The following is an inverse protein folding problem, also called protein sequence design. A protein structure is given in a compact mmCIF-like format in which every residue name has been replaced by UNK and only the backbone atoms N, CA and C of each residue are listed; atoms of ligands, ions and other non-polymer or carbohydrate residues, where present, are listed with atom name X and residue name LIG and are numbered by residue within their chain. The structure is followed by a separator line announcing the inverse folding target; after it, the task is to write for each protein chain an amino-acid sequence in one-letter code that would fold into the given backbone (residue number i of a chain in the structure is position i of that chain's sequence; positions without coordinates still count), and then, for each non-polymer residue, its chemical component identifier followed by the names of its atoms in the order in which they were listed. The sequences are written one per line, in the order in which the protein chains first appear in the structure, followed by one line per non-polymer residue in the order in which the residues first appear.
data_IF_092802560678
#
_entry.id   IF_092802560678
#
_cell.length_a   1.000
_cell.length_b   1.000
_cell.length_c   1.000
_cell.angle_alpha   90.00
_cell.angle_beta   90.00
_cell.angle_gamma   90.00
#
_symmetry.space_group_name_H-M   'P 1'
#
loop_
_entity.id
_entity.type
_entity.pdbx_description
1 polymer ?
#
# COMPACT_ATOMS: atom_id res chain seq x y z
N UNK A 1 -31.61 -16.24 4.34
CA UNK A 1 -30.32 -17.55 4.28
C UNK A 1 -29.76 -17.93 5.76
N UNK A 2 -29.15 -18.87 5.93
CA UNK A 2 -27.87 -19.55 7.06
C UNK A 2 -26.51 -19.42 6.58
N UNK A 3 -26.01 -17.80 6.92
CA UNK A 3 -24.52 -17.27 6.97
C UNK A 3 -24.07 -18.01 8.66
N UNK A 4 -23.23 -18.74 8.39
CA UNK A 4 -22.27 -19.58 9.64
C UNK A 4 -20.63 -18.38 9.62
N UNK A 5 -20.98 -18.22 10.27
CA UNK A 5 -18.91 -17.82 10.65
C UNK A 5 -18.09 -19.09 11.38
N UNK A 6 -16.91 -19.22 10.62
CA UNK A 6 -16.29 -19.88 10.63
C UNK A 6 -14.55 -19.39 10.83
N UNK A 7 -13.81 -20.01 12.48
CA UNK A 7 -12.87 -19.27 12.18
C UNK A 7 -11.60 -20.09 11.12
N UNK A 8 -10.88 -19.83 10.39
CA UNK A 8 -9.74 -20.61 9.52
C UNK A 8 -8.61 -21.05 10.73
N UNK A 9 -9.02 -22.28 10.35
CA UNK A 9 -7.79 -23.44 11.59
C UNK A 9 -6.82 -24.77 10.65
N UNK A 10 -7.27 -24.46 9.49
CA UNK A 10 -7.04 -25.89 9.05
C UNK A 10 -6.30 -24.76 7.54
N UNK A 11 -5.37 -25.92 6.69
CA UNK A 11 -4.85 -25.27 5.83
C UNK A 11 -5.79 -25.19 4.26
N UNK A 12 -6.60 -26.18 4.33
CA UNK A 12 -7.85 -26.04 3.52
C UNK A 12 -8.81 -24.74 3.89
N UNK A 13 -9.01 -24.27 5.06
CA UNK A 13 -9.79 -22.60 5.28
C UNK A 13 -8.68 -21.92 5.16
N UNK A 14 -7.59 -21.67 5.25
CA UNK A 14 -6.52 -20.67 4.48
C UNK A 14 -6.14 -20.90 3.44
N UNK A 15 -7.01 -21.88 2.44
CA UNK A 15 -6.80 -21.79 1.18
C UNK A 15 -8.06 -21.09 0.46
N UNK A 16 -8.91 -21.52 1.04
CA UNK A 16 -10.40 -20.96 1.14
C UNK A 16 -10.20 -19.21 1.35
N UNK A 17 -9.80 -18.97 2.20
CA UNK A 17 -9.74 -17.49 3.00
C UNK A 17 -8.99 -16.88 1.67
N UNK A 18 -7.90 -17.65 1.44
CA UNK A 18 -7.10 -16.92 0.30
C UNK A 18 -7.01 -16.44 -1.09
N UNK A 19 -8.15 -17.82 -1.60
CA UNK A 19 -8.97 -17.71 -2.99
C UNK A 19 -10.25 -17.01 -3.36
N UNK A 20 -10.91 -16.93 -2.35
CA UNK A 20 -12.14 -15.91 -2.50
C UNK A 20 -12.21 -15.28 -3.42
N UNK A 21 -11.67 -14.05 -3.67
CA UNK A 21 -11.21 -12.69 -4.31
C UNK A 21 -11.60 -13.73 -5.83
N UNK A 22 -10.71 -14.44 -6.50
CA UNK A 22 -11.28 -14.97 -8.04
C UNK A 22 -12.45 -15.33 -7.96
N UNK A 23 -13.49 -15.67 -7.11
CA UNK A 23 -15.09 -15.53 -7.42
C UNK A 23 -15.98 -14.65 -7.54
N UNK A 24 -15.02 -13.35 -6.68
CA UNK A 24 -15.89 -12.36 -6.34
C UNK A 24 -15.63 -11.24 -7.89
N UNK A 25 -14.03 -11.20 -8.70
CA UNK A 25 -13.35 -10.60 -9.14
C UNK A 25 -13.49 -11.02 -10.67
N UNK A 26 -14.04 -12.55 -10.23
CA UNK A 26 -13.89 -13.18 -12.02
C UNK A 26 -14.09 -13.04 -12.79
N UNK A 27 -15.26 -11.67 -12.74
CA UNK A 27 -15.43 -10.81 -14.67
C UNK A 27 -15.61 -9.69 -14.40
N UNK A 28 -14.55 -9.10 -13.31
CA UNK A 28 -13.99 -7.78 -13.11
C UNK A 28 -12.56 -7.46 -14.14
N UNK A 29 -13.00 -6.66 -15.15
CA UNK A 29 -11.61 -6.41 -15.73
C UNK A 29 -10.67 -5.64 -15.53
N UNK A 30 -10.66 -5.02 -14.73
CA UNK A 30 -9.68 -4.13 -13.85
C UNK A 30 -8.95 -5.13 -13.00
N UNK A 31 -9.69 -5.76 -11.97
CA UNK A 31 -9.03 -7.03 -10.91
C UNK A 31 -7.38 -7.50 -11.29
N UNK A 32 -6.56 -6.95 -10.49
CA UNK A 32 -5.52 -7.89 -10.96
C UNK A 32 -4.83 -8.58 -9.47
N UNK A 33 -5.18 -10.06 -9.68
CA UNK A 33 -4.72 -10.83 -8.79
C UNK A 33 -3.45 -11.14 -7.71
N UNK A 34 -3.65 -10.71 -6.56
CA UNK A 34 -2.37 -11.12 -5.74
C UNK A 34 -1.74 -12.43 -6.12
N UNK A 35 -0.34 -12.36 -6.13
CA UNK A 35 0.20 -13.82 -6.14
C UNK A 35 -0.30 -14.58 -4.94
N UNK A 36 -0.78 -16.00 -5.10
CA UNK A 36 -1.28 -16.74 -3.91
C UNK A 36 -0.28 -17.20 -2.85
N UNK A 37 1.36 -17.17 -3.39
CA UNK A 37 2.73 -16.87 -2.37
C UNK A 37 2.75 -16.33 -1.66
N UNK A 38 1.98 -15.03 -2.09
CA UNK A 38 2.67 -13.74 -1.30
C UNK A 38 1.45 -13.59 -0.10
N UNK A 39 0.38 -13.88 -0.73
CA UNK A 39 -0.62 -14.41 0.49
C UNK A 39 -0.55 -14.76 1.50
N UNK A 40 0.00 -16.55 1.23
CA UNK A 40 0.24 -17.17 2.22
C UNK A 40 1.61 -17.22 2.82
N UNK A 41 2.45 -16.01 2.65
CA UNK A 41 3.81 -15.72 3.05
C UNK A 41 3.32 -14.35 4.03
N UNK A 42 2.40 -13.54 3.93
CA UNK A 42 1.85 -12.12 4.90
C UNK A 42 0.94 -13.05 5.73
N UNK A 43 -0.05 -13.72 5.35
CA UNK A 43 -1.06 -14.59 6.48
C UNK A 43 0.03 -15.43 7.69
N UNK A 44 1.30 -15.48 7.01
CA UNK A 44 2.40 -16.97 8.34
C UNK A 44 2.71 -16.03 9.36
N UNK A 45 1.77 -16.84 10.40
CA UNK A 45 1.88 -15.86 11.66
C UNK A 45 3.89 -16.64 12.64
N UNK A 46 4.59 -17.62 11.97
CA UNK A 46 5.63 -17.62 11.71
C UNK A 46 6.76 -16.93 10.87
N UNK A 47 6.56 -16.55 9.72
CA UNK A 47 6.95 -15.95 8.98
C UNK A 47 6.70 -14.44 9.09
N UNK A 48 5.70 -13.50 8.89
CA UNK A 48 5.57 -12.36 9.28
C UNK A 48 5.79 -11.54 10.18
N UNK A 49 7.04 -10.60 10.71
CA UNK A 49 7.38 -10.27 11.82
C UNK A 49 6.22 -9.21 12.30
N UNK A 50 5.03 -8.67 11.43
CA UNK A 50 3.99 -8.77 12.13
C UNK A 50 3.47 -9.21 13.81
N UNK A 51 3.66 -10.61 13.59
CA UNK A 51 3.10 -11.43 14.63
C UNK A 51 4.08 -11.61 15.59
N UNK A 52 5.63 -11.23 15.66
CA UNK A 52 6.00 -10.70 16.93
C UNK A 52 5.46 -9.69 17.88
N UNK A 53 4.87 -8.99 17.57
CA UNK A 53 4.05 -7.79 18.62
C UNK A 53 2.87 -8.20 18.42
N UNK A 54 2.07 -8.59 17.14
CA UNK A 54 0.73 -7.97 17.28
C UNK A 54 0.06 -9.60 17.13
N UNK A 55 -1.17 -9.62 17.05
CA UNK A 55 -2.30 -10.96 16.86
C UNK A 55 -3.39 -10.64 15.32
N UNK A 56 -4.23 -11.72 15.11
CA UNK A 56 -5.16 -12.00 14.18
C UNK A 56 -5.41 -12.79 14.10
N UNK A 57 -7.10 -12.55 13.57
CA UNK A 57 -7.78 -13.98 13.98
C UNK A 57 -8.34 -14.14 12.27
N UNK A 58 -8.48 -14.85 11.62
CA UNK A 58 -9.12 -15.18 10.53
C UNK A 58 -10.52 -15.30 10.11
N UNK A 59 -11.84 -14.86 9.56
CA UNK A 59 -12.66 -15.65 9.52
C UNK A 59 -13.36 -15.89 8.05
N UNK A 60 -14.24 -17.06 8.33
CA UNK A 60 -14.89 -17.05 6.63
C UNK A 60 -16.24 -16.78 7.12
N UNK A 61 -17.20 -16.30 5.99
CA UNK A 61 -18.75 -16.66 5.66
C UNK A 61 -19.00 -17.86 5.49
N UNK A 62 -19.91 -18.71 5.79
CA UNK A 62 -20.34 -19.40 4.67
C UNK A 62 -21.77 -19.27 4.74
N UNK A 63 -22.48 -19.87 3.18
CA UNK A 63 -23.88 -19.72 3.11
C UNK A 63 -23.85 -21.41 2.65
N UNK A 64 -24.71 -22.11 3.04
CA UNK A 64 -25.17 -23.45 3.20
C UNK A 64 -23.61 -24.17 2.89
N UNK A 65 -22.56 -24.08 3.30
CA UNK A 65 -21.30 -24.49 3.27
C UNK A 65 -20.13 -24.28 2.01
N UNK A 66 -20.93 -22.93 0.83
CA UNK A 66 -20.13 -22.18 0.41
C UNK A 66 -19.52 -21.37 0.50
N UNK A 67 -18.70 -20.91 0.79
CA UNK A 67 -17.70 -19.38 1.40
C UNK A 67 -18.29 -18.35 0.42
N UNK A 68 -18.56 -17.26 1.49
CA UNK A 68 -19.62 -16.56 0.12
C UNK A 68 -18.55 -14.44 1.23
N UNK A 69 -18.23 -15.00 2.13
CA UNK A 69 -16.88 -13.89 2.59
C UNK A 69 -15.32 -14.08 3.53
N UNK A 70 -14.95 -13.09 3.30
CA UNK A 70 -13.78 -13.71 4.70
C UNK A 70 -13.27 -12.29 5.20
N UNK A 71 -12.68 -12.02 6.28
CA UNK A 71 -12.46 -10.75 7.16
C UNK A 71 -11.07 -11.36 8.10
N UNK A 72 -10.17 -10.65 8.27
CA UNK A 72 -8.94 -10.58 9.31
C UNK A 72 -9.51 -9.07 10.39
N UNK A 73 -9.53 -9.89 11.55
CA UNK A 73 -9.75 -9.07 13.06
C UNK A 73 -8.07 -9.13 13.22
N UNK A 74 -7.66 -7.49 13.87
CA UNK A 74 -6.17 -7.55 13.92
C UNK A 74 -6.31 -7.02 15.29
N UNK A 75 -5.13 -7.28 15.91
CA UNK A 75 -4.76 -6.31 16.81
C UNK A 75 -3.35 -6.18 16.78
N UNK A 76 -3.36 -4.43 16.61
CA UNK A 76 -2.09 -3.88 16.01
C UNK A 76 -1.38 -2.94 17.09
N UNK A 77 -0.52 -4.20 17.92
CA UNK A 77 0.19 -3.28 19.54
C UNK A 77 0.86 -2.39 19.28
N UNK A 78 1.24 -2.16 18.16
CA UNK A 78 2.34 -0.96 17.64
C UNK A 78 1.69 0.38 17.23
N UNK A 79 0.61 -0.15 16.75
CA UNK A 79 -0.37 1.01 16.86
C UNK A 79 -0.65 1.44 17.88
N UNK A 80 -1.55 1.03 18.72
CA UNK A 80 -2.00 1.51 19.91
C UNK A 80 -1.07 1.64 20.93
N UNK A 81 -0.05 0.80 21.32
CA UNK A 81 1.87 1.80 21.51
C UNK A 81 2.08 3.30 21.29
N UNK A 82 1.92 3.44 19.96
CA UNK A 82 2.43 4.65 19.05
C UNK A 82 1.37 6.04 19.48
N UNK A 83 0.59 5.21 19.32
CA UNK A 83 -0.74 6.19 19.18
C UNK A 83 -1.50 6.55 20.52
N UNK A 84 -1.00 5.85 21.47
CA UNK A 84 -1.84 5.72 22.86
C UNK A 84 -3.34 5.50 23.00
N UNK A 85 -3.58 4.54 21.68
CA UNK A 85 -5.07 3.78 21.27
C UNK A 85 -5.23 2.57 21.94
N UNK A 86 -7.06 2.53 22.06
CA UNK A 86 -7.03 1.18 22.30
C UNK A 86 -8.37 0.91 20.60
N UNK A 87 -6.97 0.71 19.75
CA UNK A 87 -7.43 0.26 18.77
C UNK A 87 -7.61 -0.78 18.02
N UNK A 88 -8.65 -1.62 17.35
CA UNK A 88 -8.94 -2.92 17.04
C UNK A 88 -8.73 -2.47 15.34
N UNK A 89 -8.47 -3.38 14.71
CA UNK A 89 -8.59 -3.34 12.82
C UNK A 89 -9.16 -4.11 12.47
N UNK A 90 -9.83 -3.82 11.19
CA UNK A 90 -9.99 -5.05 10.31
C UNK A 90 -9.10 -4.88 9.09
N UNK A 91 -9.27 -6.28 7.83
CA UNK A 91 -8.04 -6.67 6.80
C UNK A 91 -8.85 -7.41 6.06
N UNK A 92 -8.47 -7.81 5.02
CA UNK A 92 -8.38 -8.42 4.07
C UNK A 92 -10.07 -8.82 4.09
N UNK A 93 -10.83 -8.15 3.92
CA UNK A 93 -12.41 -8.16 4.15
C UNK A 93 -12.68 -8.13 2.43
N UNK A 94 -13.37 -10.04 2.08
CA UNK A 94 -14.16 -9.43 0.92
C UNK A 94 -15.18 -10.25 1.27
N UNK A 95 -16.16 -9.86 0.31
CA UNK A 95 -17.67 -10.72 0.30
C UNK A 95 -18.75 -10.86 -1.10
N UNK A 96 -18.91 -11.59 -1.20
CA UNK A 96 -20.08 -11.70 -2.36
C UNK A 96 -20.99 -10.14 -2.13
N UNK A 97 -22.05 -9.85 -2.94
CA UNK A 97 -23.19 -9.14 -2.52
C UNK A 97 -23.88 -9.46 -1.52
N UNK A 98 -23.72 -9.69 -0.58
CA UNK A 98 -24.60 -10.54 0.41
C UNK A 98 -24.33 -9.37 1.67
N UNK A 99 -25.34 -8.74 2.02
CA UNK A 99 -24.90 -7.91 3.46
C UNK A 99 -25.40 -8.76 4.58
N UNK A 100 -25.79 -9.45 4.48
CA UNK A 100 -25.60 -10.75 5.93
C UNK A 100 -24.90 -11.21 6.14
N UNK A 101 -23.97 -11.60 4.90
CA UNK A 101 -22.37 -12.21 5.38
C UNK A 101 -21.47 -11.07 6.03
N UNK A 102 -21.45 -10.02 4.91
CA UNK A 102 -20.82 -8.54 5.59
C UNK A 102 -20.97 -7.98 6.97
N UNK A 103 -22.25 -8.66 6.97
CA UNK A 103 -22.32 -7.63 8.52
C UNK A 103 -21.67 -8.64 9.69
N UNK A 104 -22.23 -10.15 9.49
CA UNK A 104 -21.73 -10.75 10.37
C UNK A 104 -20.22 -11.26 10.32
N UNK A 105 -19.19 -11.32 9.52
CA UNK A 105 -17.83 -10.71 9.41
C UNK A 105 -17.75 -9.55 10.28
N UNK A 106 -17.99 -8.52 9.74
CA UNK A 106 -17.63 -7.12 10.57
C UNK A 106 -17.98 -7.36 12.21
N UNK A 107 -19.22 -7.79 12.80
CA UNK A 107 -19.75 -8.34 14.05
C UNK A 107 -18.69 -9.35 14.77
N UNK A 108 -18.15 -10.23 13.87
CA UNK A 108 -17.11 -11.11 14.33
C UNK A 108 -15.59 -10.55 14.38
N UNK A 109 -15.44 -10.24 13.50
CA UNK A 109 -13.96 -9.20 14.32
C UNK A 109 -14.26 -7.79 14.95
N UNK A 110 -15.35 -7.35 15.25
CA UNK A 110 -15.51 -6.32 16.34
C UNK A 110 -16.05 -7.11 17.77
N UNK A 111 -16.26 -8.36 17.86
CA UNK A 111 -16.47 -9.35 19.02
C UNK A 111 -14.83 -9.45 19.17
N UNK A 112 -13.67 -10.13 18.38
CA UNK A 112 -12.44 -10.53 18.63
C UNK A 112 -12.01 -9.30 19.41
N UNK A 113 -11.73 -8.32 18.79
CA UNK A 113 -11.11 -7.07 19.25
C UNK A 113 -11.62 -6.45 20.72
N UNK A 114 -13.02 -6.61 20.48
CA UNK A 114 -13.42 -6.16 22.15
C UNK A 114 -13.34 -6.93 23.16
N UNK A 115 -12.71 -8.62 22.87
CA UNK A 115 -12.51 -9.28 23.88
C UNK A 115 -10.55 -9.02 24.15
N UNK A 116 -9.99 -8.69 23.22
CA UNK A 116 -9.09 -8.04 23.81
C UNK A 116 -8.92 -6.79 24.40
N UNK A 117 -9.57 -6.29 24.61
CA UNK A 117 -9.72 -4.89 25.35
C UNK A 117 -9.91 -3.75 24.49
N UNK A 118 -10.04 -3.62 23.20
CA UNK A 118 -10.04 -2.39 22.10
C UNK A 118 -12.04 -2.02 22.42
N UNK A 119 -11.33 -0.68 21.97
CA UNK A 119 -12.55 0.09 22.36
C UNK A 119 -13.37 0.50 20.42
N UNK A 120 -12.83 0.33 19.61
CA UNK A 120 -12.90 1.08 18.67
C UNK A 120 -12.69 -0.20 17.62
N UNK A 121 -13.18 -0.08 15.90
CA UNK A 121 -12.93 -1.22 14.93
C UNK A 121 -12.24 0.08 13.84
N UNK A 122 -11.31 -0.06 12.99
CA UNK A 122 -11.09 0.77 12.28
C UNK A 122 -10.40 0.14 10.90
N UNK A 123 -10.80 -0.12 9.59
CA UNK A 123 -10.51 -0.70 8.46
C UNK A 123 -10.50 0.06 7.39
N UNK A 124 -10.13 -0.87 6.02
CA UNK A 124 -9.77 -2.01 6.31
C UNK A 124 -7.81 -1.31 6.20
N UNK A 125 -7.59 -2.31 7.20
CA UNK A 125 -5.87 -2.25 6.86
C UNK A 125 -5.46 -3.49 6.68
N UNK A 126 -4.74 -4.29 5.76
CA UNK A 126 -4.07 -5.37 5.59
C UNK A 126 -2.65 -5.78 6.59
N UNK A 127 -3.32 -5.63 8.05
CA UNK A 127 -2.18 -5.85 9.20
C UNK A 127 -1.98 -4.25 9.82
N UNK A 128 -0.89 -3.88 8.66
CA UNK A 128 -1.05 -2.26 9.32
C UNK A 128 -0.69 -1.09 8.01
N UNK A 129 -0.97 0.30 7.85
CA UNK A 129 -0.68 1.55 6.78
C UNK A 129 0.43 1.39 6.33
N UNK A 130 1.53 0.83 6.80
CA UNK A 130 2.58 0.47 6.45
C UNK A 130 2.58 -0.97 4.90
N UNK A 131 1.34 -1.99 5.37
CA UNK A 131 0.75 -2.33 3.87
C UNK A 131 0.15 -1.95 3.39
N UNK A 132 -0.89 -2.62 2.86
CA UNK A 132 -2.34 -2.41 1.67
C UNK A 132 -3.79 -1.74 2.72
N UNK A 133 -3.73 -0.33 2.82
CA UNK A 133 -4.80 -0.18 3.50
C UNK A 133 -5.69 1.02 2.25
N UNK A 134 -7.36 1.03 2.93
CA UNK A 134 -8.39 1.58 2.45
C UNK A 134 -9.10 1.03 1.37
N UNK A 135 -10.36 1.11 1.15
CA UNK A 135 -11.52 0.93 -0.02
C UNK A 135 -10.86 1.75 -0.75
N UNK A 136 -11.08 1.67 -2.07
CA UNK A 136 -11.39 2.26 -3.21
C UNK A 136 -12.67 2.36 -3.09
N UNK A 137 -12.58 4.18 -3.27
CA UNK A 137 -14.28 4.69 -3.09
C UNK A 137 -14.60 5.47 -4.68
N UNK A 138 -13.60 5.96 -4.95
CA UNK A 138 -13.21 6.85 -6.78
C UNK A 138 -12.33 6.11 -7.75
N UNK A 139 -12.72 5.75 -9.41
CA UNK A 139 -11.66 5.44 -9.98
C UNK A 139 -11.89 4.24 -10.13
N UNK A 140 -13.40 3.35 -10.21
CA UNK A 140 -13.18 1.95 -10.13
C UNK A 140 -12.80 1.75 -12.14
N UNK A 141 -12.72 2.58 -12.93
CA UNK A 141 -12.76 2.20 -14.29
C UNK A 141 -11.52 1.76 -14.70
N UNK A 142 -10.40 1.74 -13.79
CA UNK A 142 -9.00 1.28 -14.25
C UNK A 142 -8.61 0.39 -13.16
N UNK A 143 -7.26 -0.58 -13.90
CA UNK A 143 -6.97 -1.49 -12.65
C UNK A 143 -5.96 -1.09 -11.89
N UNK A 144 -5.99 -1.11 -10.11
CA UNK A 144 -4.92 -0.48 -9.44
C UNK A 144 -3.48 -0.54 -9.71
N UNK A 145 -2.47 0.21 -9.87
CA UNK A 145 -1.34 -0.08 -9.63
C UNK A 145 -0.48 -0.73 -8.34
N UNK A 146 1.01 -1.44 -8.34
CA UNK A 146 1.46 -2.33 -7.38
C UNK A 146 1.43 -2.01 -6.15
N UNK A 147 0.63 -2.62 -5.20
CA UNK A 147 0.80 -2.54 -3.35
C UNK A 147 -0.64 -1.28 -3.44
N UNK A 148 -1.36 -0.92 -4.44
CA UNK A 148 -2.48 -0.69 -4.37
C UNK A 148 -3.95 -1.03 -4.18
N UNK A 149 -5.15 -1.08 -3.47
CA UNK A 149 -6.30 -1.43 -3.14
C UNK A 149 -7.23 -1.79 -4.23
N UNK A 150 -7.75 -2.83 -4.54
CA UNK A 150 -9.44 -2.77 -5.65
C UNK A 150 -10.21 -3.35 -4.65
N UNK A 151 -11.61 -3.20 -4.96
CA UNK A 151 -12.67 -3.67 -3.93
C UNK A 151 -13.66 -3.21 -5.45
N UNK A 152 -14.73 -4.13 -4.92
CA UNK A 152 -16.30 -3.95 -5.08
C UNK A 152 -16.93 -2.54 -4.96
N UNK A 153 -17.67 -1.68 -5.79
CA UNK A 153 -17.84 -0.62 -5.51
C UNK A 153 -19.27 -0.74 -4.17
N UNK A 154 -20.12 -1.93 -4.18
CA UNK A 154 -20.77 -2.30 -3.38
C UNK A 154 -20.24 -2.79 -1.86
N UNK A 155 -18.85 -3.19 -1.45
CA UNK A 155 -18.38 -2.59 -0.42
C UNK A 155 -18.56 -1.68 0.83
N UNK A 156 -18.62 -0.22 0.13
CA UNK A 156 -18.96 0.99 0.62
C UNK A 156 -20.12 0.78 1.82
N UNK A 157 -21.62 0.04 0.46
CA UNK A 157 -22.27 -0.15 1.20
C UNK A 157 -22.46 -0.78 2.74
N UNK A 158 -21.91 -1.76 2.76
CA UNK A 158 -21.38 -2.56 3.63
C UNK A 158 -21.13 -2.06 5.30
N UNK A 159 -19.98 -0.77 4.79
CA UNK A 159 -19.30 -0.25 5.88
C UNK A 159 -20.61 0.93 6.45
N UNK A 160 -21.46 1.48 5.63
CA UNK A 160 -22.45 2.40 5.56
C UNK A 160 -23.48 1.75 6.58
N UNK A 161 -24.09 0.60 5.85
CA UNK A 161 -24.96 -0.11 6.73
C UNK A 161 -24.56 -0.80 8.19
N UNK A 162 -23.23 -1.38 8.32
CA UNK A 162 -22.23 -1.83 9.43
C UNK A 162 -21.97 -1.01 10.55
N UNK A 163 -22.60 0.78 10.73
CA UNK A 163 -22.52 2.00 11.14
C UNK A 163 -20.86 2.40 11.05
N UNK A 164 -20.25 1.93 10.48
CA UNK A 164 -18.69 2.50 10.02
C UNK A 164 -18.35 3.86 9.31
N UNK A 165 -17.96 4.56 10.19
CA UNK A 165 -17.94 5.93 9.37
C UNK A 165 -16.46 6.40 8.60
N UNK A 166 -16.87 6.75 7.35
CA UNK A 166 -15.49 7.40 6.98
C UNK A 166 -14.46 8.22 7.95
N UNK A 167 -13.29 7.61 8.26
CA UNK A 167 -12.37 8.28 9.09
C UNK A 167 -10.91 9.27 8.29
N UNK A 168 -10.83 8.93 7.16
CA UNK A 168 -9.88 8.80 6.61
C UNK A 168 -10.19 9.21 4.94
N UNK A 169 -9.41 9.76 4.32
CA UNK A 169 -9.55 9.93 2.35
C UNK A 169 -7.71 9.66 2.69
N UNK A 170 -7.81 9.20 1.40
CA UNK A 170 -6.70 9.51 0.27
C UNK A 170 -6.47 9.72 -0.68
N UNK A 171 -5.81 10.29 -2.02
CA UNK A 171 -5.77 10.83 -3.22
C UNK A 171 -4.69 9.85 -3.88
N UNK A 172 -5.13 9.52 -4.78
CA UNK A 172 -4.01 8.59 -5.90
C UNK A 172 -4.21 9.40 -7.12
N UNK A 173 -2.75 10.30 -7.01
CA UNK A 173 -2.33 11.49 -8.08
C UNK A 173 -2.17 10.67 -9.19
N UNK A 174 -2.07 10.68 -10.82
CA UNK A 174 -1.75 9.87 -11.91
C UNK A 174 -0.97 10.92 -12.91
N UNK A 175 0.24 11.23 -13.38
CA UNK A 175 1.06 11.87 -14.49
C UNK A 175 1.32 10.82 -15.70
N UNK A 176 0.89 11.79 -16.55
CA UNK A 176 1.33 11.01 -17.96
C UNK A 176 2.55 11.80 -18.56
N UNK A 177 3.18 11.11 -19.11
CA UNK A 177 4.57 12.02 -20.13
C UNK A 177 4.29 12.97 -21.13
N UNK A 178 3.43 13.02 -21.69
CA UNK A 178 2.70 14.01 -22.32
C UNK A 178 2.01 14.91 -21.42
N UNK A 179 2.31 15.09 -20.13
CA UNK A 179 1.74 16.37 -19.22
C UNK A 179 3.21 16.81 -19.03
N UNK A 180 3.66 17.73 -19.39
CA UNK A 180 4.94 18.31 -18.93
C UNK A 180 4.86 19.27 -17.85
N UNK A 181 6.25 19.00 -16.77
CA UNK A 181 6.24 19.52 -15.91
C UNK A 181 6.36 21.09 -16.37
N UNK A 182 5.70 22.12 -15.75
CA UNK A 182 5.91 23.39 -15.86
C UNK A 182 7.17 24.00 -15.75
N UNK A 183 7.42 24.74 -16.63
CA UNK A 183 8.82 25.46 -16.62
C UNK A 183 9.41 25.82 -15.44
N UNK A 184 8.63 26.92 -14.75
CA UNK A 184 9.31 27.71 -13.35
C UNK A 184 9.05 26.48 -12.36
N UNK A 185 8.50 24.99 -12.27
CA UNK A 185 9.28 23.78 -11.62
C UNK A 185 10.34 23.34 -11.85
N UNK A 186 10.49 22.78 -13.59
CA UNK A 186 11.73 22.80 -13.70
C UNK A 186 12.44 23.28 -13.66
N UNK A 187 12.65 24.50 -13.20
CA UNK A 187 14.44 25.62 -13.55
C UNK A 187 14.20 25.55 -11.93
N UNK A 188 13.45 25.57 -10.97
CA UNK A 188 13.33 25.56 -9.60
C UNK A 188 14.62 24.15 -9.31
N UNK A 189 13.84 23.07 -9.71
CA UNK A 189 14.67 21.53 -9.25
C UNK A 189 15.91 21.25 -10.06
N UNK A 190 15.88 22.21 -11.36
CA UNK A 190 17.47 22.11 -11.74
C UNK A 190 18.32 22.80 -10.89
N UNK A 191 17.87 24.01 -10.59
CA UNK A 191 18.64 24.55 -9.83
C UNK A 191 19.14 24.22 -8.37
N UNK A 192 18.24 23.12 -7.88
CA UNK A 192 18.39 22.42 -6.65
C UNK A 192 19.39 21.63 -7.10
N UNK A 193 19.26 20.75 -7.93
CA UNK A 193 20.53 19.87 -8.37
C UNK A 193 21.91 20.26 -8.84
N UNK A 194 22.16 21.51 -9.21
CA UNK A 194 23.02 22.38 -9.67
C UNK A 194 24.14 22.33 -8.00
N UNK A 195 23.77 22.74 -6.77
CA UNK A 195 24.33 22.91 -5.82
C UNK A 195 24.95 21.43 -5.49
N UNK A 196 26.42 21.97 -5.29
CA UNK A 196 27.71 21.07 -5.44
C UNK A 196 27.37 20.18 -3.87
N UNK A 197 26.79 20.53 -2.69
CA UNK A 197 26.72 19.79 -1.61
C UNK A 197 25.34 18.89 -1.96
N UNK A 198 24.69 19.05 -3.15
CA UNK A 198 23.76 17.87 -3.33
C UNK A 198 24.14 16.62 -4.06
N UNK A 199 24.06 15.38 -3.78
CA UNK A 199 24.50 14.24 -4.78
C UNK A 199 23.59 13.30 -4.68
N UNK A 200 22.84 13.20 -6.24
CA UNK A 200 22.02 12.03 -6.04
C UNK A 200 22.73 10.71 -6.58
N UNK A 201 22.29 10.02 -5.59
CA UNK A 201 22.90 8.29 -6.34
C UNK A 201 21.95 6.87 -6.29
N UNK A 202 22.44 6.30 -7.38
CA UNK A 202 21.21 5.03 -6.95
C UNK A 202 21.16 4.55 -5.62
N UNK A 203 20.39 3.74 -5.78
CA UNK A 203 20.55 2.70 -4.70
C UNK A 203 21.59 1.54 -5.17
N UNK A 204 22.75 1.26 -4.00
CA UNK A 204 23.38 0.03 -4.41
C UNK A 204 23.30 -1.15 -4.20
N UNK A 205 22.39 -1.90 -4.82
CA UNK A 205 21.85 -3.34 -4.98
C UNK A 205 23.10 -4.58 -4.81
N UNK A 206 24.07 -3.99 -4.95
CA UNK A 206 25.27 -5.02 -4.01
C UNK A 206 25.45 -4.61 -2.69
N UNK A 207 25.19 -3.66 -2.11
CA UNK A 207 25.05 -4.01 -0.61
C UNK A 207 24.06 -2.93 -0.37
N UNK A 208 23.03 -3.98 -0.68
CA UNK A 208 21.23 -3.60 -0.60
C UNK A 208 21.13 -3.63 1.40
N UNK A 209 21.82 -4.40 2.53
CA UNK A 209 21.54 -4.17 3.48
C UNK A 209 22.03 -2.99 4.19
N UNK A 210 23.00 -2.29 4.09
CA UNK A 210 23.27 -1.29 4.41
C UNK A 210 22.60 0.16 3.90
N UNK A 211 21.89 -0.14 2.30
CA UNK A 211 20.73 0.93 1.68
C UNK A 211 19.52 0.74 2.34
N UNK A 212 18.98 -0.38 3.22
CA UNK A 212 18.10 -0.41 3.39
C UNK A 212 18.01 0.22 5.04
N UNK A 213 19.19 0.69 5.54
CA UNK A 213 19.13 0.71 7.12
C UNK A 213 19.08 2.31 6.88
N UNK A 214 20.19 2.87 6.01
CA UNK A 214 20.10 4.03 5.49
C UNK A 214 18.72 4.85 5.14
N UNK A 215 17.86 4.02 4.56
CA UNK A 215 15.85 4.16 3.83
C UNK A 215 15.20 4.18 4.93
N UNK A 216 15.50 3.02 6.16
CA UNK A 216 14.44 3.11 7.15
C UNK A 216 15.11 4.43 8.35
N UNK A 217 16.49 4.58 8.61
CA UNK A 217 16.54 6.05 9.15
C UNK A 217 15.95 7.01 9.00
N UNK A 218 15.87 7.32 7.37
CA UNK A 218 14.84 8.38 6.69
C UNK A 218 13.88 8.45 6.45
N UNK A 219 13.11 6.95 6.79
CA UNK A 219 11.73 6.36 6.59
C UNK A 219 11.31 7.11 7.89
N UNK A 220 11.84 6.13 8.73
CA UNK A 220 11.46 7.20 10.29
C UNK A 220 11.26 8.03 10.91
N UNK A 221 12.08 9.18 10.33
CA UNK A 221 12.33 10.65 10.77
C UNK A 221 11.26 11.22 10.05
N UNK A 222 11.55 10.77 8.39
CA UNK A 222 10.62 12.20 7.74
C UNK A 222 8.84 11.61 7.73
N UNK A 223 8.63 10.71 8.48
CA UNK A 223 7.41 10.12 8.52
C UNK A 223 6.48 10.12 9.67
N UNK A 224 6.95 10.20 10.71
CA UNK A 224 6.40 10.75 12.40
C UNK A 224 5.39 11.11 12.44
N UNK A 225 5.12 12.08 11.79
CA UNK A 225 3.92 13.34 12.12
C UNK A 225 2.36 12.64 10.93
N UNK A 226 2.96 11.64 9.99
CA UNK A 226 1.75 11.44 9.21
C UNK A 226 0.38 10.67 9.76
N UNK A 227 -0.76 10.60 9.67
CA UNK A 227 -2.05 10.27 9.75
C UNK A 227 -1.35 8.57 9.92
N UNK A 228 -1.64 7.80 11.24
CA UNK A 228 -1.83 6.36 11.43
C UNK A 228 -0.50 5.83 11.06
N UNK A 229 0.46 6.54 11.16
CA UNK A 229 2.11 5.99 11.17
C UNK A 229 2.63 5.32 12.04
N UNK A 230 3.14 4.27 11.84
CA UNK A 230 3.48 3.76 13.01
C UNK A 230 5.31 3.21 12.64
N UNK A 231 6.23 3.47 13.26
CA UNK A 231 7.60 3.23 13.09
C UNK A 231 7.72 1.54 12.73
N UNK A 232 8.08 1.64 11.85
CA UNK A 232 8.24 -0.14 11.19
C UNK A 232 9.70 -0.05 11.86
N UNK A 233 9.59 -1.61 12.62
CA UNK A 233 10.98 -2.09 12.95
C UNK A 233 11.68 -2.88 12.49
N UNK A 234 13.12 -2.74 12.88
CA UNK A 234 14.12 -3.58 12.18
C UNK A 234 13.39 -4.44 10.93
N UNK A 235 13.06 -5.47 11.50
CA UNK A 235 12.75 -6.85 11.34
C UNK A 235 11.38 -7.33 10.00
N UNK A 236 10.67 -5.84 10.76
CA UNK A 236 9.67 -5.48 9.35
C UNK A 236 10.25 -5.05 8.15
N UNK A 237 11.13 -3.72 8.28
CA UNK A 237 11.43 -3.44 7.32
C UNK A 237 12.73 -3.92 6.86
N UNK A 238 13.00 -4.52 7.01
CA UNK A 238 14.10 -5.51 6.33
C UNK A 238 13.18 -6.87 5.65
N UNK A 239 12.14 -7.35 6.36
CA UNK A 239 11.41 -8.20 5.71
C UNK A 239 10.69 -7.56 4.42
N UNK A 240 10.18 -6.64 4.39
CA UNK A 240 9.30 -5.85 3.31
C UNK A 240 10.47 -5.29 2.13
N UNK A 241 12.08 -4.47 2.65
CA UNK A 241 12.51 -4.64 1.79
C UNK A 241 13.11 -6.00 1.14
N UNK A 242 12.96 -7.12 1.61
CA UNK A 242 13.60 -8.05 0.48
C UNK A 242 11.97 -8.76 -0.25
N UNK A 243 11.15 -8.03 -0.26
CA UNK A 243 9.57 -8.48 -0.86
C UNK A 243 9.97 -7.59 -1.42
N UNK A 244 10.43 -6.51 -1.74
CA UNK A 244 9.97 -5.50 -2.45
C UNK A 244 11.64 -5.76 -3.72
N UNK A 245 12.46 -6.33 -3.31
CA UNK A 245 13.46 -6.21 -3.68
C UNK A 245 13.98 -7.31 -4.93
N UNK A 246 12.69 -8.14 -5.73
CA UNK A 246 12.62 -8.32 -6.95
C UNK A 246 12.08 -7.32 -7.95
N UNK A 247 11.41 -6.34 -7.89
CA UNK A 247 10.55 -5.79 -8.54
C UNK A 247 11.40 -3.99 -8.46
N UNK A 248 12.79 -3.72 -7.36
CA UNK A 248 13.36 -2.78 -7.66
C UNK A 248 13.78 -2.80 -8.95
N UNK A 249 13.41 -1.29 -9.57
CA UNK A 249 14.92 -0.50 -11.07
C UNK A 249 15.72 0.13 -9.93
N UNK A 250 17.13 -0.04 -10.12
CA UNK A 250 17.68 0.90 -9.32
C UNK A 250 18.30 2.08 -10.11
N UNK A 251 17.59 2.40 -11.26
CA UNK A 251 17.49 3.51 -11.73
C UNK A 251 16.91 4.37 -11.40
N UNK A 252 15.61 4.12 -11.20
CA UNK A 252 14.55 4.91 -10.52
C UNK A 252 14.39 4.74 -9.11
N UNK A 253 15.16 4.50 -8.10
CA UNK A 253 15.24 4.61 -6.70
C UNK A 253 16.68 5.12 -6.48
N UNK A 254 16.70 6.22 -5.60
CA UNK A 254 17.88 6.96 -5.09
C UNK A 254 18.01 7.62 -4.29
N UNK A 255 19.04 8.10 -3.59
CA UNK A 255 19.17 8.77 -2.35
C UNK A 255 19.58 10.02 -2.33
N UNK A 256 19.36 11.48 -1.97
CA UNK A 256 20.27 12.47 -2.11
C UNK A 256 20.55 12.28 -0.59
N UNK A 257 22.60 13.02 -0.94
CA UNK A 257 23.10 13.30 0.17
C UNK A 257 23.40 14.66 0.07
N UNK A 258 23.52 15.47 1.10
CA UNK A 258 24.00 16.63 1.29
C UNK A 258 25.17 16.81 2.00
N UNK A 259 26.07 17.45 1.42
CA UNK A 259 27.49 17.80 2.05
C UNK A 259 28.11 16.18 2.23
N UNK A 260 27.22 14.99 1.87
CA UNK A 260 27.73 13.71 2.21
C UNK A 260 26.72 12.80 3.09
N UNK A 261 26.17 13.50 3.97
CA UNK A 261 24.99 13.17 4.78
C UNK A 261 23.95 12.66 4.24
N UNK A 262 22.76 11.38 4.02
CA UNK A 262 21.92 10.93 3.81
C UNK A 262 20.89 11.99 3.65
N UNK A 263 20.30 12.58 3.10
CA UNK A 263 19.12 13.53 3.70
C UNK A 263 17.73 12.96 3.01
N UNK A 264 17.83 12.17 1.68
CA UNK A 264 16.25 11.63 1.33
C UNK A 264 16.55 10.59 0.27
N UNK A 265 15.09 10.39 0.37
CA UNK A 265 15.23 9.33 -0.87
C UNK A 265 13.88 9.19 -1.43
N UNK A 266 14.39 8.68 -2.71
CA UNK A 266 12.69 8.27 -3.96
C UNK A 266 13.05 7.13 -4.21
N UNK A 267 11.44 6.63 -3.61
CA UNK A 267 11.34 5.49 -3.92
C UNK A 267 10.01 4.91 -5.05
N UNK A 268 10.00 4.59 -6.30
CA UNK A 268 9.51 4.24 -7.47
C UNK A 268 9.64 3.21 -7.52
N UNK A 269 8.41 2.14 -7.90
CA UNK A 269 8.73 0.88 -8.84
C UNK A 269 7.64 0.36 -9.72
N UNK A 270 7.87 -0.13 -10.70
CA UNK A 270 7.37 -0.33 -12.37
C UNK A 270 6.28 -0.97 -11.48
N UNK A 271 5.10 -0.66 -11.90
CA UNK A 271 3.86 -1.26 -11.86
C UNK A 271 4.16 -2.88 -12.51
N UNK A 272 4.49 -3.42 -11.67
CA UNK A 272 4.24 -4.78 -12.42
C UNK A 272 2.31 -5.73 -12.22
N UNK A 273 1.98 -4.94 -11.76
CA UNK A 273 0.26 -5.43 -12.00
C UNK A 273 -0.16 -5.41 -13.25
N UNK A 274 0.48 -4.51 -14.14
CA UNK A 274 0.37 -4.40 -15.81
C UNK A 274 0.48 -6.50 -16.35
N UNK A 275 1.37 -6.42 -15.58
CA UNK A 275 1.52 -8.05 -15.97
C UNK A 275 0.94 -9.50 -15.27
N UNK A 276 1.17 -9.09 -13.99
CA UNK A 276 0.42 -10.22 -12.71
C UNK A 276 -1.17 -10.46 -13.32
N UNK A 277 -1.74 -9.37 -13.40
CA UNK A 277 -2.96 -9.60 -13.92
C UNK A 277 -3.01 -10.75 -15.02
N UNK A 278 -2.08 -10.89 -15.77
CA UNK A 278 -2.59 -12.38 -17.03
C UNK A 278 -1.78 -13.39 -16.16
N UNK A 279 -1.00 -13.33 -15.19
CA UNK A 279 -0.39 -14.53 -14.54
C UNK A 279 -1.29 -14.91 -13.63
N UNK A 280 -2.66 -14.57 -13.30
CA UNK A 280 -3.32 -14.72 -12.37
C UNK A 280 -3.16 -15.76 -10.92
N UNK A 281 -2.42 -14.79 -10.16
CA UNK A 281 -1.86 -14.80 -8.85
C UNK A 281 -1.17 -16.85 -8.93
N UNK A 282 -0.89 -17.16 -9.96
CA UNK A 282 -0.10 -17.96 -9.66
C UNK A 282 1.45 -18.38 -10.47
N UNK A 283 2.26 -17.90 -9.96
CA UNK A 283 3.49 -17.23 -10.73
C UNK A 283 4.63 -18.82 -11.14
N UNK A 284 4.25 -19.83 -10.22
CA UNK A 284 4.92 -21.35 -10.97
C UNK A 284 3.87 -22.64 -11.01
N UNK A 285 4.35 -23.09 -12.07
CA UNK A 285 5.77 -23.16 -12.76
C UNK A 285 5.76 -22.14 -13.60
N UNK A 286 4.63 -21.76 -14.63
CA UNK A 286 4.51 -20.98 -16.20
C UNK A 286 4.62 -19.20 -15.56
N UNK A 287 4.34 -18.98 -14.57
CA UNK A 287 3.86 -17.86 -14.61
C UNK A 287 5.07 -16.81 -14.64
N UNK A 288 6.31 -17.37 -14.51
CA UNK A 288 7.67 -16.61 -13.90
C UNK A 288 8.16 -16.38 -15.41
N UNK A 289 7.91 -17.32 -16.31
CA UNK A 289 8.27 -16.68 -17.67
C UNK A 289 7.58 -16.06 -18.40
N UNK A 290 5.98 -15.75 -18.41
CA UNK A 290 5.22 -14.83 -18.89
C UNK A 290 5.65 -13.19 -17.84
N UNK A 291 5.79 -13.47 -17.14
CA UNK A 291 6.71 -12.21 -16.10
C UNK A 291 8.21 -11.68 -16.35
N UNK A 292 8.87 -12.89 -16.83
CA UNK A 292 10.36 -12.21 -16.99
C UNK A 292 10.42 -12.08 -18.87
N UNK A 293 9.02 -12.49 -20.05
CA UNK A 293 9.22 -12.17 -21.23
C UNK A 293 7.95 -10.82 -21.37
N UNK A 294 7.24 -10.51 -20.70
CA UNK A 294 6.94 -9.26 -20.77
C UNK A 294 7.08 -8.13 -19.63
N UNK A 295 8.31 -8.05 -19.54
CA UNK A 295 8.99 -7.03 -18.46
C UNK A 295 8.74 -5.52 -19.47
N UNK A 296 9.04 -5.48 -20.33
CA UNK A 296 8.71 -4.64 -21.45
C UNK A 296 7.58 -3.77 -21.59
N UNK A 297 6.50 -4.69 -21.15
CA UNK A 297 5.05 -4.20 -21.10
C UNK A 297 5.20 -3.32 -19.98
N UNK A 298 5.76 -3.20 -18.96
CA UNK A 298 5.52 -2.10 -18.13
C UNK A 298 5.86 -0.73 -18.25
N UNK A 299 4.59 0.05 -18.24
CA UNK A 299 5.32 1.79 -19.18
C UNK A 299 4.68 2.66 -17.78
N UNK A 300 4.30 2.39 -16.92
CA UNK A 300 3.92 2.58 -15.25
C UNK A 300 5.03 2.45 -14.46
N UNK A 301 5.23 3.67 -13.20
CA UNK A 301 6.00 3.34 -12.18
C UNK A 301 4.51 3.79 -10.66
N UNK A 302 4.56 3.10 -9.79
CA UNK A 302 3.88 3.74 -8.52
C UNK A 302 5.04 4.61 -8.10
N UNK A 303 5.79 5.94 -7.68
CA UNK A 303 6.06 6.46 -6.65
C UNK A 303 5.44 6.22 -5.38
N UNK A 304 6.27 5.24 -4.72
CA UNK A 304 5.73 5.12 -3.07
C UNK A 304 5.84 5.46 -2.34
N UNK A 305 6.89 6.26 -2.16
CA UNK A 305 7.32 7.07 -1.29
C UNK A 305 8.30 8.13 -1.29
N UNK A 306 8.76 9.37 -1.05
CA UNK A 306 9.53 10.16 -0.80
C UNK A 306 9.96 10.68 0.32
N UNK A 307 10.97 10.65 0.84
CA UNK A 307 11.36 10.76 2.43
C UNK A 307 12.46 11.95 2.39
N UNK A 308 12.00 12.99 2.70
CA UNK A 308 13.10 13.94 3.44
C UNK A 308 13.57 14.18 5.16
N UNK A 309 14.62 13.60 5.42
CA UNK A 309 14.35 14.33 6.56
C UNK A 309 14.41 15.35 7.48
N UNK A 310 13.57 15.60 8.49
CA UNK A 310 13.27 17.34 9.20
C UNK A 310 14.17 18.03 8.99
N UNK A 311 15.76 17.75 9.66
CA UNK A 311 16.51 18.73 8.87
C UNK A 311 16.99 19.35 7.81
N UNK A 312 16.64 18.76 6.81
CA UNK A 312 16.82 19.03 5.75
C UNK A 312 15.53 19.90 4.49
N UNK A 313 14.44 19.25 5.75
CA UNK A 313 12.69 19.60 4.36
C UNK A 313 12.67 21.28 3.81
N UNK A 314 13.12 22.68 4.85
CA UNK A 314 12.82 23.77 5.22
C UNK A 314 13.73 24.52 3.86
N UNK A 315 15.26 23.60 3.63
CA UNK A 315 16.44 24.91 2.95
C UNK A 315 16.73 24.72 2.30
N UNK A 316 16.22 23.51 0.91
CA UNK A 316 16.83 22.79 0.16
C UNK A 316 16.13 22.50 -0.90
N UNK A 317 15.01 22.50 -0.95
CA UNK A 317 13.80 22.32 -1.77
C UNK A 317 14.19 20.97 -2.56
N UNK A 318 14.69 19.67 -1.72
CA UNK A 318 14.43 18.44 -1.73
C UNK A 318 13.79 17.73 -2.07
N UNK A 319 12.48 17.60 -2.27
CA UNK A 319 11.45 17.34 -2.47
C UNK A 319 10.97 17.33 -3.81
N UNK A 320 10.81 18.97 -4.49
CA UNK A 320 10.57 19.21 -5.73
C UNK A 320 11.52 18.42 -6.50
N UNK A 321 12.73 18.62 -6.35
CA UNK A 321 14.16 17.71 -6.98
C UNK A 321 14.16 16.10 -7.10
N UNK A 322 13.32 15.58 -5.75
CA UNK A 322 13.17 14.01 -6.15
C UNK A 322 11.81 13.79 -7.34
N UNK A 323 10.59 14.73 -7.64
CA UNK A 323 9.35 14.68 -8.51
C UNK A 323 10.56 14.73 -10.08
N UNK A 324 11.13 15.52 -10.17
CA UNK A 324 11.53 16.01 -11.56
C UNK A 324 12.56 14.66 -11.54
N UNK A 325 13.53 14.33 -11.01
CA UNK A 325 14.40 13.18 -11.26
C UNK A 325 13.82 12.29 -11.24
N UNK A 326 12.74 11.59 -10.69
CA UNK A 326 12.32 10.80 -11.09
C UNK A 326 11.12 10.42 -12.29
N UNK A 327 10.79 11.54 -12.39
CA UNK A 327 10.20 12.05 -13.93
C UNK A 327 11.29 11.96 -14.94
N UNK A 328 12.41 12.58 -15.08
CA UNK A 328 13.65 12.40 -15.88
C UNK A 328 14.36 10.91 -16.18
N UNK A 329 14.87 10.26 -15.02
CA UNK A 329 14.84 9.14 -14.72
C UNK A 329 13.66 7.98 -15.26
N UNK A 330 12.61 8.07 -15.11
CA UNK A 330 11.52 7.53 -15.61
C UNK A 330 10.91 7.32 -17.32
N UNK A 331 11.31 8.53 -17.57
CA UNK A 331 10.84 8.74 -19.04
C UNK A 331 12.01 8.40 -19.99
N UNK A 332 13.47 8.52 -19.79
CA UNK A 332 14.44 8.04 -19.87
C UNK A 332 14.77 6.70 -20.06
N UNK A 333 14.39 5.59 -18.77
CA UNK A 333 13.84 4.02 -19.27
C UNK A 333 12.71 3.67 -20.03
N UNK A 334 12.04 4.58 -20.44
CA UNK A 334 10.58 3.96 -20.85
C UNK A 334 9.23 4.27 -20.34
N UNK A 335 9.21 4.58 -19.35
CA UNK A 335 8.11 4.62 -18.29
C UNK A 335 7.27 5.91 -18.85
N UNK A 336 6.01 5.76 -19.05
CA UNK A 336 5.31 6.93 -19.89
C UNK A 336 4.48 7.63 -18.99
N UNK A 337 4.38 6.77 -17.82
CA UNK A 337 3.33 7.56 -16.49
C UNK A 337 3.94 7.25 -15.01
N UNK A 338 3.60 7.81 -14.32
CA UNK A 338 3.89 8.03 -13.01
C UNK A 338 2.65 8.11 -12.38
N UNK A 339 2.45 7.17 -11.07
CA UNK A 339 1.02 7.33 -10.13
C UNK A 339 2.10 7.99 -8.15
N UNK A 340 1.18 8.33 -8.21
CA UNK A 340 1.61 9.24 -6.37
C UNK A 340 0.39 8.63 -5.69
N UNK A 341 0.31 7.68 -4.50
CA UNK A 341 -0.68 7.66 -4.14
C UNK A 341 -0.73 7.69 -2.29
N UNK A 342 -1.64 7.10 -1.77
CA UNK A 342 -1.54 7.20 -0.10
C UNK A 342 -1.45 8.87 0.22
N UNK A 343 -1.41 9.76 -0.42
CA UNK A 343 -1.63 11.61 -0.56
C UNK A 343 -3.10 11.51 0.86
N UNK A 344 -2.73 11.66 1.87
CA UNK A 344 -3.67 12.12 2.96
C UNK A 344 -4.73 13.30 1.88
N UNK A 345 -5.89 13.48 2.12
CA UNK A 345 -6.44 14.57 2.03
C UNK A 345 -6.64 15.97 2.75
N UNK A 346 -5.95 15.55 3.68
CA UNK A 346 -5.88 17.36 4.83
C UNK A 346 -4.20 17.70 4.53
N UNK A 347 -3.15 16.73 3.66
CA UNK A 347 -1.94 17.09 3.38
C UNK A 347 -1.78 18.41 2.04
N UNK A 348 -2.17 19.61 2.62
CA UNK A 348 -2.48 20.36 1.90
C UNK A 348 -0.99 21.14 0.75
N UNK A 349 0.04 20.71 1.42
CA UNK A 349 1.56 20.60 0.98
C UNK A 349 1.34 19.98 -0.46
N UNK A 350 1.50 18.49 0.00
CA UNK A 350 1.60 17.51 -1.01
C UNK A 350 0.44 17.62 -2.30
N UNK A 351 -0.54 17.87 -2.14
CA UNK A 351 -1.57 17.75 -3.05
C UNK A 351 -1.59 18.99 -4.18
N UNK A 352 -1.07 20.04 -3.17
CA UNK A 352 -0.87 21.64 -4.54
C UNK A 352 0.56 21.12 -4.88
N UNK A 353 1.19 20.63 -4.87
CA UNK A 353 2.71 19.74 -5.39
C UNK A 353 2.50 19.07 -6.43
N UNK A 354 1.90 18.14 -5.98
CA UNK A 354 1.22 17.47 -7.35
C UNK A 354 0.40 17.87 -8.24
N UNK A 355 -0.69 19.03 -7.62
CA UNK A 355 -1.32 19.56 -8.35
C UNK A 355 -0.61 20.17 -9.71
N UNK A 356 0.87 21.03 -8.94
CA UNK A 356 1.80 22.38 -9.71
C UNK A 356 2.55 21.61 -10.95
N UNK A 357 2.71 20.28 -10.71
CA UNK A 357 3.55 19.05 -11.76
C UNK A 357 2.32 18.56 -12.74
N UNK A 358 1.13 19.25 -12.70
CA UNK A 358 -0.15 18.77 -13.58
C UNK A 358 -0.69 17.18 -13.14
N UNK A 359 0.16 16.80 -12.59
CA UNK A 359 -1.05 15.19 -12.05
C UNK A 359 -2.08 15.54 -11.90
N UNK A 360 -2.95 14.32 -11.74
CA UNK A 360 -4.55 14.36 -11.77
C UNK A 360 -5.30 13.44 -10.53
N UNK A 361 -5.85 14.12 -9.50
CA UNK A 361 -6.25 12.43 -8.96
C UNK A 361 -7.28 12.00 -9.61
N UNK A 362 -7.10 10.41 -9.98
CA UNK A 362 -7.34 9.53 -10.45
C UNK A 362 -8.33 8.30 -10.04
N UNK A 363 -7.89 8.12 -8.46
CA UNK A 363 -8.73 7.34 -7.75
C UNK A 363 -8.52 7.61 -6.30
N UNK A 364 -9.31 7.68 -5.79
CA UNK A 364 -9.75 8.01 -4.05
C UNK A 364 -9.82 6.21 -3.36
N UNK A 365 -9.63 6.74 -1.63
CA UNK A 365 -9.81 5.48 -0.82
C UNK A 365 -9.98 6.14 0.38
N UNK A 366 -10.71 5.32 1.00
CA UNK A 366 -10.67 5.87 2.07
C UNK A 366 -11.02 4.39 3.26
N UNK A 367 -10.67 5.21 4.71
CA UNK A 367 -10.55 4.20 5.58
C UNK A 367 -11.95 4.85 6.77
N UNK A 368 -12.44 3.38 7.64
CA UNK A 368 -13.58 3.30 8.18
C UNK A 368 -13.38 2.90 9.57
N UNK A 369 -14.06 3.67 10.71
CA UNK A 369 -13.69 3.54 11.78
C UNK A 369 -15.42 3.11 12.55
N UNK A 370 -15.40 2.70 13.41
CA UNK A 370 -16.34 2.31 13.89
C UNK A 370 -16.29 2.20 15.56
N UNK A 371 -16.33 3.18 16.42
CA UNK A 371 -16.92 2.71 18.10
C UNK A 371 -17.21 1.89 18.79
N UNK A 372 -16.78 0.77 19.59
CA UNK A 372 -17.36 -0.64 19.84
C UNK A 372 -17.83 0.46 21.62
N UNK A 373 -18.96 -0.09 21.86
CA UNK A 373 -19.76 -0.01 23.26
C UNK A 373 -19.21 -0.84 24.31
#
# INVERSE_FOLDING_TARGET
MNIEIKTVQTKKDLRAFIKLPWEIYKNDPYWVPPLILDMKKILNKKKNPFFNHSDAELFLAQNNGRVVGRIAAILNNNHNKTHNEKMGFFGFFESLDEPEAAKKLLDSAESWVKEKGMTSLRGPTNFSTNDTCGFLTDGFDSSPVIMMTYNPKYYLNFMKESALDKVKEFYAYYLHQDTPMPERFVKFAKKTLQDKRIRLRNINMKDFKNEIAIVQGIYNDAWESNWGFVPMEKAEFLHMARDLKPVIDPDIVFIAEVDGEPAGFSLALPDYNQILKEINGRLFPFGIFKLLLNKKKITAVRVITLGVRHKFQKKRGLAPAFYYETYVRGTRKGYSSGEFSWILEDNVLMNRALEGIGAKVYKKYAMYEKKID
#
